data_IF_715950945719
#
_entry.id   IF_715950945719
#
_cell.length_a   1.000
_cell.length_b   1.000
_cell.length_c   1.000
_cell.angle_alpha   90.00
_cell.angle_beta   90.00
_cell.angle_gamma   90.00
#
_symmetry.space_group_name_H-M   'P 1'
#
loop_
_entity.id
_entity.type
_entity.pdbx_description
1 polymer ?
#
# COMPACT_ATOMS: atom_id res chain seq x y z
N UNK A 1 -14.40 -5.83 -1.64
CA UNK A 1 -15.12 -5.88 -1.16
C UNK A 1 -15.85 -6.47 0.14
N UNK A 2 -16.40 -5.89 1.49
CA UNK A 2 -16.80 -6.04 2.17
C UNK A 2 -18.27 -7.14 2.03
N UNK A 3 -17.48 -8.35 2.52
CA UNK A 3 -18.66 -9.41 2.39
C UNK A 3 -19.98 -9.56 3.40
N UNK A 4 -19.34 -8.87 4.48
CA UNK A 4 -20.41 -9.13 5.71
C UNK A 4 -19.41 -8.41 7.29
N UNK A 5 -20.35 -7.32 7.98
CA UNK A 5 -19.90 -6.67 9.19
C UNK A 5 -19.93 -7.47 10.44
N UNK A 6 -19.52 -7.90 10.84
CA UNK A 6 -19.25 -8.62 12.56
C UNK A 6 -19.49 -8.15 13.50
N UNK A 7 -20.57 -7.60 14.21
CA UNK A 7 -20.39 -7.05 16.00
C UNK A 7 -19.43 -7.48 16.53
N UNK A 8 -19.16 -6.87 17.27
CA UNK A 8 -17.69 -6.91 18.59
C UNK A 8 -18.31 -7.82 19.00
N UNK A 9 -17.08 -8.75 19.70
CA UNK A 9 -17.20 -9.71 20.32
C UNK A 9 -17.49 -10.99 19.42
N UNK A 10 -17.82 -11.19 17.97
CA UNK A 10 -18.05 -12.40 17.25
C UNK A 10 -17.38 -13.49 17.04
N UNK A 11 -17.32 -14.53 17.34
CA UNK A 11 -16.23 -15.83 17.20
C UNK A 11 -16.40 -16.08 16.06
N UNK A 12 -15.11 -16.44 16.04
CA UNK A 12 -14.63 -16.56 14.37
C UNK A 12 -13.42 -17.73 14.53
N UNK A 13 -13.62 -18.93 13.51
CA UNK A 13 -12.63 -20.14 13.42
C UNK A 13 -11.13 -19.65 12.49
N UNK A 14 -10.17 -19.53 13.04
CA UNK A 14 -8.32 -18.91 12.27
C UNK A 14 -8.46 -20.39 12.06
N UNK A 15 -8.44 -19.76 10.32
CA UNK A 15 -7.68 -21.05 9.25
C UNK A 15 -6.34 -20.52 8.90
N UNK A 16 -6.09 -19.56 8.59
CA UNK A 16 -4.62 -18.79 8.52
C UNK A 16 -4.41 -17.78 8.91
N UNK A 17 -3.14 -17.49 9.59
CA UNK A 17 -2.39 -15.99 9.84
C UNK A 17 -1.67 -15.40 8.94
N UNK A 18 -1.64 -14.50 8.59
CA UNK A 18 -0.42 -13.64 8.23
C UNK A 18 -0.39 -12.15 9.17
N UNK A 19 0.61 -11.72 8.35
CA UNK A 19 1.37 -10.66 9.54
C UNK A 19 0.37 -9.23 9.73
N UNK A 20 -0.31 -8.57 8.91
CA UNK A 20 -1.65 -7.89 9.22
C UNK A 20 -2.85 -8.53 8.60
N UNK A 21 -3.19 -10.06 8.62
CA UNK A 21 -4.50 -10.56 8.35
C UNK A 21 -4.55 -12.13 8.38
N UNK A 22 -5.94 -12.14 9.03
CA UNK A 22 -5.96 -13.38 9.50
C UNK A 22 -7.35 -13.85 8.58
N UNK A 23 -7.19 -14.99 7.85
CA UNK A 23 -8.28 -15.86 7.55
C UNK A 23 -9.28 -16.50 8.37
N UNK A 24 -10.19 -16.26 8.10
CA UNK A 24 -11.48 -16.69 9.27
C UNK A 24 -12.23 -17.61 8.82
N UNK A 25 -13.19 -18.33 9.07
CA UNK A 25 -14.45 -19.04 9.02
C UNK A 25 -15.64 -18.36 10.22
N UNK A 26 -16.61 -17.73 9.72
CA UNK A 26 -18.04 -17.97 10.16
C UNK A 26 -18.60 -19.30 10.99
N UNK A 27 -19.32 -19.65 11.62
CA UNK A 27 -20.06 -20.45 12.40
C UNK A 27 -20.96 -21.05 11.21
N UNK A 28 -21.06 -20.51 10.12
CA UNK A 28 -21.90 -21.08 9.33
C UNK A 28 -21.35 -21.62 8.05
N UNK A 29 -19.71 -21.24 7.83
CA UNK A 29 -18.47 -22.09 6.88
C UNK A 29 -18.29 -20.85 5.93
N UNK A 30 -19.12 -19.52 5.93
CA UNK A 30 -18.48 -18.54 5.16
C UNK A 30 -17.05 -18.23 5.78
N UNK A 31 -16.51 -18.30 4.72
CA UNK A 31 -14.55 -17.43 4.93
C UNK A 31 -14.25 -16.37 4.19
N UNK A 32 -13.52 -15.57 5.13
CA UNK A 32 -13.06 -14.39 4.85
C UNK A 32 -12.22 -13.38 5.18
N UNK A 33 -11.40 -12.62 5.27
CA UNK A 33 -10.38 -11.76 6.08
C UNK A 33 -10.45 -10.94 6.67
N UNK A 34 -9.73 -10.99 8.01
CA UNK A 34 -9.95 -9.74 9.04
C UNK A 34 -8.61 -9.41 9.24
N UNK A 35 -8.78 -7.87 9.04
CA UNK A 35 -7.12 -7.58 10.00
C UNK A 35 -6.62 -8.24 10.98
N UNK A 36 -5.55 -8.37 11.44
CA UNK A 36 -4.88 -9.06 12.57
C UNK A 36 -5.02 -7.97 14.24
N UNK A 37 -4.92 -6.51 13.94
CA UNK A 37 -5.07 -5.54 14.96
C UNK A 37 -6.53 -5.51 14.76
N UNK A 38 -7.64 -6.18 14.69
CA UNK A 38 -9.46 -6.45 15.14
C UNK A 38 -9.63 -7.84 15.73
N UNK A 39 -8.43 -8.73 15.65
CA UNK A 39 -8.83 -10.15 16.40
C UNK A 39 -8.23 -9.97 17.54
N UNK A 40 -9.11 -10.57 18.55
CA UNK A 40 -8.74 -10.81 19.85
C UNK A 40 -8.40 -12.45 20.49
N UNK A 41 -7.42 -13.21 20.06
CA UNK A 41 -6.88 -14.71 20.11
C UNK A 41 -7.06 -14.98 21.36
N UNK A 42 -8.20 -15.16 21.75
CA UNK A 42 -8.55 -16.12 22.82
C UNK A 42 -7.76 -17.41 22.55
N UNK A 43 -6.83 -17.57 23.69
CA UNK A 43 -6.35 -18.95 23.61
C UNK A 43 -4.74 -19.26 22.62
N UNK A 44 -4.10 -18.29 21.95
CA UNK A 44 -2.99 -18.76 21.49
C UNK A 44 -2.48 -17.15 21.19
N UNK A 45 -1.03 -17.20 21.58
CA UNK A 45 -0.24 -15.94 21.04
C UNK A 45 -0.20 -15.67 20.11
N UNK A 46 -0.43 -14.42 19.98
CA UNK A 46 -0.22 -13.76 18.61
C UNK A 46 0.55 -13.69 17.79
N UNK A 47 0.62 -14.45 16.61
CA UNK A 47 1.94 -15.00 15.60
C UNK A 47 3.31 -14.16 15.59
N UNK A 48 4.20 -14.69 16.26
CA UNK A 48 5.44 -13.95 16.08
C UNK A 48 5.94 -14.24 15.08
N UNK A 49 6.87 -13.20 14.00
CA UNK A 49 7.22 -13.56 12.78
C UNK A 49 7.75 -15.00 12.49
N UNK A 50 7.52 -15.75 11.95
CA UNK A 50 7.93 -16.82 11.64
C UNK A 50 9.33 -16.69 10.32
N UNK A 51 10.11 -16.08 10.82
CA UNK A 51 11.22 -16.13 9.68
C UNK A 51 12.03 -17.42 9.96
N UNK A 52 11.84 -18.35 8.97
CA UNK A 52 12.52 -19.76 8.71
C UNK A 52 14.25 -19.25 8.28
N UNK A 53 14.84 -19.34 9.57
CA UNK A 53 16.28 -19.32 9.53
C UNK A 53 16.87 -20.65 9.71
N UNK A 54 17.30 -21.75 8.38
CA UNK A 54 18.07 -22.33 8.52
C UNK A 54 19.61 -22.90 9.86
N UNK A 55 19.26 -23.28 10.24
CA UNK A 55 20.35 -23.69 11.52
C UNK A 55 22.02 -23.74 11.13
N UNK A 56 23.06 -23.08 11.52
CA UNK A 56 24.64 -23.31 11.45
C UNK A 56 24.95 -22.60 12.57
N UNK A 57 25.24 -23.49 13.16
CA UNK A 57 26.67 -22.86 14.69
C UNK A 57 27.61 -22.43 14.15
N UNK A 58 28.79 -21.55 14.32
CA UNK A 58 29.77 -21.86 14.99
C UNK A 58 30.28 -20.20 16.01
N UNK A 59 31.11 -20.84 17.40
CA UNK A 59 31.34 -19.71 18.24
C UNK A 59 32.52 -19.21 18.34
N UNK A 60 31.89 -17.89 19.20
CA UNK A 60 33.31 -17.43 19.80
C UNK A 60 33.98 -16.03 18.86
N UNK A 61 34.23 -15.25 19.26
CA UNK A 61 34.82 -14.71 20.24
C UNK A 61 34.76 -13.22 20.23
N UNK A 62 35.14 -12.37 21.49
CA UNK A 62 34.90 -10.95 21.85
C UNK A 62 36.12 -10.35 21.04
N UNK A 63 36.22 -8.65 20.40
CA UNK A 63 36.90 -7.68 21.09
C UNK A 63 35.84 -6.32 20.05
N UNK A 64 36.06 -5.27 21.28
CA UNK A 64 35.22 -4.12 20.13
C UNK A 64 36.04 -3.48 18.99
N UNK A 65 34.94 -2.97 18.54
CA UNK A 65 35.17 -1.45 17.69
C UNK A 65 34.15 -1.02 17.08
N UNK A 66 34.06 0.33 17.41
CA UNK A 66 33.03 1.31 17.26
C UNK A 66 33.00 1.09 15.74
N UNK A 67 32.15 0.57 15.04
CA UNK A 67 31.19 0.88 13.67
C UNK A 67 30.16 1.32 13.61
N UNK A 68 30.10 2.11 12.83
CA UNK A 68 28.40 2.83 12.54
C UNK A 68 27.60 1.73 11.80
N UNK A 69 26.73 1.22 12.48
CA UNK A 69 25.67 0.14 11.70
C UNK A 69 25.07 1.17 10.34
N UNK A 70 25.39 0.79 9.64
CA UNK A 70 24.61 0.99 8.10
C UNK A 70 23.71 -0.44 8.33
N UNK A 71 22.71 -0.29 8.86
CA UNK A 71 21.01 -0.96 8.85
C UNK A 71 21.04 -1.17 6.94
N UNK A 72 21.70 -2.22 6.44
CA UNK A 72 21.36 -2.50 5.02
C UNK A 72 19.60 -2.65 5.07
N UNK A 73 18.97 -2.28 4.74
CA UNK A 73 17.62 -2.02 4.83
C UNK A 73 17.37 -2.60 3.35
N UNK A 74 17.03 -3.68 3.22
CA UNK A 74 16.36 -4.64 2.58
C UNK A 74 15.64 -3.97 1.20
N UNK A 75 16.27 -3.28 0.09
CA UNK A 75 15.43 -2.65 -0.51
C UNK A 75 14.13 -3.30 -1.54
N UNK A 76 13.12 -2.54 -1.25
CA UNK A 76 12.14 -3.41 -2.04
C UNK A 76 11.63 -2.64 -3.37
N UNK A 77 12.62 -3.51 -4.58
CA UNK A 77 12.89 -3.21 -5.36
C UNK A 77 11.35 -3.97 -6.21
N UNK A 78 11.19 -3.04 -7.17
CA UNK A 78 10.39 -3.41 -8.25
C UNK A 78 10.49 -2.81 -9.78
N UNK A 79 9.82 -3.51 -10.47
CA UNK A 79 9.98 -3.55 -12.05
C UNK A 79 8.98 -3.20 -13.30
N UNK A 80 9.01 -1.37 -13.53
CA UNK A 80 7.86 -1.01 -14.36
C UNK A 80 8.20 -0.59 -15.34
N UNK A 81 7.38 -0.98 -16.66
CA UNK A 81 7.71 -1.21 -17.83
C UNK A 81 9.52 -1.24 -18.24
N UNK A 82 10.22 -2.27 -17.39
CA UNK A 82 11.57 -2.46 -17.67
C UNK A 82 12.55 -1.81 -16.74
N UNK A 83 12.02 -0.77 -16.10
CA UNK A 83 12.66 0.10 -14.90
C UNK A 83 12.53 -0.44 -13.12
N UNK A 84 13.61 -1.29 -13.10
CA UNK A 84 13.70 -1.52 -11.79
C UNK A 84 13.79 -0.25 -10.67
N UNK A 85 13.25 0.08 -9.78
CA UNK A 85 13.09 0.95 -8.79
C UNK A 85 12.84 0.62 -7.63
N UNK A 86 13.55 1.14 -6.83
CA UNK A 86 13.22 1.35 -5.28
C UNK A 86 12.11 1.66 -4.47
N UNK A 87 10.93 0.78 -4.03
CA UNK A 87 9.63 1.14 -3.95
C UNK A 87 9.56 2.12 -2.50
N UNK A 88 10.20 1.86 -1.71
CA UNK A 88 10.43 2.65 -0.37
C UNK A 88 11.23 4.31 -0.91
N UNK A 89 12.29 4.37 -1.69
CA UNK A 89 12.13 5.69 -2.02
C UNK A 89 11.12 6.12 -2.65
N UNK A 90 10.55 5.80 -3.44
CA UNK A 90 9.46 6.47 -4.45
C UNK A 90 8.20 6.82 -3.86
N UNK A 91 8.14 6.38 -2.36
CA UNK A 91 7.13 6.32 -1.16
C UNK A 91 7.56 7.86 -0.68
N UNK A 92 8.73 7.79 -0.35
CA UNK A 92 9.55 8.46 0.17
C UNK A 92 9.37 10.06 -0.25
N UNK A 93 9.94 9.90 -1.46
CA UNK A 93 9.64 11.30 -2.32
C UNK A 93 8.30 11.72 -2.33
N UNK A 94 7.58 10.95 -2.75
CA UNK A 94 5.98 11.09 -2.78
C UNK A 94 5.79 11.69 -1.84
N UNK A 95 5.96 11.77 -0.39
CA UNK A 95 5.27 12.02 0.71
C UNK A 95 5.94 13.36 1.03
N UNK A 96 7.17 14.26 0.19
CA UNK A 96 7.56 15.20 0.36
C UNK A 96 6.77 16.16 -0.50
N UNK A 97 5.82 15.97 -1.34
CA UNK A 97 4.91 16.46 -1.91
C UNK A 97 3.50 16.78 -1.12
N UNK A 98 3.35 16.05 0.24
CA UNK A 98 1.79 16.49 0.71
C UNK A 98 1.54 17.86 1.39
N UNK A 99 0.23 18.30 0.82
CA UNK A 99 0.26 19.92 0.45
C UNK A 99 -0.08 20.56 -0.44
N UNK A 100 0.91 20.00 -1.20
CA UNK A 100 1.09 20.80 -2.62
C UNK A 100 -1.09 20.84 -3.47
N UNK A 101 -1.35 22.01 -3.76
CA UNK A 101 -2.91 21.98 -4.03
C UNK A 101 -2.94 21.56 -5.24
N UNK A 102 -4.54 20.72 -5.08
CA UNK A 102 -4.77 20.29 -6.18
C UNK A 102 -5.17 21.67 -7.40
N UNK A 103 -4.50 21.18 -8.78
CA UNK A 103 -4.72 21.86 -9.68
C UNK A 103 -5.43 20.75 -11.01
N UNK A 104 -6.32 21.19 -11.09
CA UNK A 104 -6.72 20.18 -12.59
C UNK A 104 -6.01 20.17 -13.55
N UNK A 105 -5.49 19.65 -14.27
CA UNK A 105 -4.56 19.43 -15.48
C UNK A 105 -3.00 19.52 -14.93
N UNK A 106 -3.33 20.18 -13.79
CA UNK A 106 -1.64 20.23 -13.00
C UNK A 106 -1.00 18.92 -13.15
N UNK A 107 0.39 19.33 -13.74
CA UNK A 107 1.86 18.31 -13.06
C UNK A 107 3.08 18.84 -12.40
N UNK A 108 3.35 20.46 -11.80
CA UNK A 108 3.79 20.54 -11.28
C UNK A 108 3.91 20.13 -9.47
N UNK A 109 4.69 19.38 -8.84
CA UNK A 109 4.87 18.87 -8.07
C UNK A 109 4.56 19.78 -6.53
N UNK A 110 5.07 21.05 -7.19
CA UNK A 110 5.54 22.11 -6.05
C UNK A 110 3.80 23.00 -5.94
N UNK A 111 3.54 23.55 -7.40
CA UNK A 111 2.69 24.33 -7.18
C UNK A 111 1.43 23.99 -7.52
N UNK A 112 1.21 22.48 -7.95
CA UNK A 112 -0.17 22.18 -8.19
C UNK A 112 -0.38 21.27 -8.93
N UNK A 113 -0.98 19.54 -8.84
CA UNK A 113 -1.27 18.57 -9.62
C UNK A 113 -2.64 18.56 -9.51
N UNK A 114 -3.46 18.04 -10.55
CA UNK A 114 -4.25 16.79 -10.18
C UNK A 114 -4.33 15.18 -9.93
N UNK A 115 -4.95 14.42 -9.31
CA UNK A 115 -4.45 13.34 -9.35
C UNK A 115 -3.50 12.02 -9.82
N UNK A 116 -3.75 11.77 -11.41
CA UNK A 116 -2.63 11.64 -12.25
C UNK A 116 -1.45 12.29 -12.84
N UNK A 117 -1.66 13.61 -12.33
CA UNK A 117 -0.58 14.29 -12.39
C UNK A 117 0.27 13.98 -11.98
N UNK A 118 -0.15 14.17 -10.62
CA UNK A 118 0.69 13.68 -8.91
C UNK A 118 1.54 12.51 -9.13
N UNK A 119 0.82 11.09 -9.62
CA UNK A 119 0.87 10.19 -9.79
C UNK A 119 1.87 9.99 -11.18
N UNK A 120 1.85 10.47 -12.22
CA UNK A 120 2.94 10.34 -13.19
C UNK A 120 4.04 11.82 -13.03
N UNK A 121 4.06 12.48 -12.42
CA UNK A 121 4.91 12.91 -12.31
C UNK A 121 5.97 12.43 -10.96
N UNK A 122 5.36 12.21 -10.17
CA UNK A 122 6.34 10.91 -9.30
C UNK A 122 7.17 10.05 -9.70
N UNK A 123 6.72 8.86 -10.72
CA UNK A 123 6.97 7.93 -11.34
C UNK A 123 8.17 8.51 -12.22
N UNK A 124 7.84 9.25 -12.65
CA UNK A 124 8.77 9.80 -14.00
C UNK A 124 9.91 10.29 -13.07
N UNK A 125 10.28 10.99 -12.02
CA UNK A 125 11.60 11.09 -11.09
C UNK A 125 12.64 9.89 -11.27
N UNK A 126 11.76 8.56 -11.17
CA UNK A 126 12.30 7.50 -11.20
C UNK A 126 12.38 6.94 -12.65
N UNK A 127 12.21 7.48 -13.78
CA UNK A 127 11.73 7.00 -15.27
C UNK A 127 11.27 6.10 -15.58
N UNK A 128 10.48 5.96 -14.64
CA UNK A 128 8.87 4.90 -14.77
C UNK A 128 8.03 6.11 -16.13
N UNK A 129 7.65 5.97 -17.17
CA UNK A 129 6.16 6.77 -18.14
C UNK A 129 5.29 6.62 -17.90
N UNK A 130 4.21 6.84 -17.31
CA UNK A 130 2.55 6.82 -17.04
C UNK A 130 1.97 7.62 -18.24
N UNK A 131 0.98 7.13 -18.72
CA UNK A 131 -0.01 8.07 -19.36
C UNK A 131 -0.51 9.31 -18.45
N UNK A 132 -1.45 10.39 -19.23
CA UNK A 132 -1.13 11.71 -18.56
C UNK A 132 -2.95 11.67 -17.68
N UNK A 133 -3.64 10.48 -17.84
CA UNK A 133 -5.25 10.38 -17.81
C UNK A 133 -5.39 9.18 -17.17
N UNK A 134 -5.99 9.06 -15.96
CA UNK A 134 -6.20 7.94 -15.08
C UNK A 134 -6.75 6.88 -16.09
N UNK A 135 -7.45 6.90 -16.50
CA UNK A 135 -8.48 5.76 -17.15
C UNK A 135 -7.32 5.50 -18.41
N UNK A 136 -6.39 6.23 -18.83
CA UNK A 136 -5.28 5.56 -19.66
C UNK A 136 -4.10 4.88 -19.05
N UNK A 137 -3.54 5.24 -18.16
CA UNK A 137 -2.76 4.64 -16.90
C UNK A 137 -3.44 3.30 -16.46
N UNK A 138 -4.89 3.10 -15.88
CA UNK A 138 -5.57 1.94 -16.13
C UNK A 138 -5.35 0.66 -17.14
N UNK A 139 -5.40 0.61 -18.27
CA UNK A 139 -4.68 0.22 -19.37
C UNK A 139 -3.59 -0.33 -19.36
N UNK A 140 -2.33 0.85 -18.98
CA UNK A 140 -0.80 0.31 -19.50
C UNK A 140 -0.50 -0.98 -18.26
N UNK A 141 -0.94 -1.14 -17.11
CA UNK A 141 -0.92 -2.05 -16.10
C UNK A 141 -1.31 -3.20 -16.14
N UNK A 142 -1.04 -4.22 -15.44
CA UNK A 142 -1.86 -5.37 -15.19
C UNK A 142 -2.63 -5.57 -13.84
N UNK A 143 -3.88 -5.87 -14.14
CA UNK A 143 -4.59 -5.89 -12.91
C UNK A 143 -4.33 -6.81 -11.73
N UNK A 144 -4.33 -6.15 -10.67
CA UNK A 144 -3.81 -7.47 -9.54
C UNK A 144 -5.38 -7.26 -8.10
N UNK A 145 -5.11 -8.34 -7.43
CA UNK A 145 -6.08 -8.30 -6.92
C UNK A 145 -5.75 -7.66 -5.21
N UNK A 146 -7.10 -7.67 -4.77
CA UNK A 146 -6.47 -6.22 -3.50
C UNK A 146 -5.75 -7.53 -2.23
N UNK A 147 -5.95 -8.71 -2.24
CA UNK A 147 -5.08 -9.40 -1.27
C UNK A 147 -3.74 -9.39 -1.91
N UNK A 148 -3.50 -9.13 -3.29
CA UNK A 148 -1.80 -8.82 -3.50
C UNK A 148 -1.13 -7.29 -3.77
N UNK A 149 -2.09 -6.92 -3.46
CA UNK A 149 -1.58 -5.29 -3.78
C UNK A 149 -0.28 -5.09 -2.55
N UNK A 150 0.33 -4.29 -3.29
CA UNK A 150 2.09 -3.86 -2.58
C UNK A 150 2.05 -2.67 -3.00
N UNK A 151 3.14 -1.64 -1.68
CA UNK A 151 3.13 -0.50 -1.94
C UNK A 151 4.10 -0.47 -3.56
N UNK A 152 3.71 0.58 -3.91
CA UNK A 152 3.68 1.44 -5.24
C UNK A 152 2.76 0.91 -6.45
N UNK A 153 1.69 0.25 -6.01
CA UNK A 153 0.76 -0.40 -7.13
C UNK A 153 -0.05 0.84 -6.61
N UNK A 154 -0.84 1.09 -8.38
CA UNK A 154 -2.27 2.25 -8.61
C UNK A 154 -3.17 1.88 -8.49
N UNK A 155 -3.49 2.77 -7.40
CA UNK A 155 -4.99 2.51 -7.01
C UNK A 155 -5.92 3.48 -8.13
N UNK A 156 -7.52 2.88 -8.79
CA UNK A 156 -7.97 3.54 -9.50
C UNK A 156 -9.29 3.35 -9.35
N UNK A 157 -10.31 4.26 -9.21
CA UNK A 157 -11.50 4.71 -8.78
C UNK A 157 -12.58 5.34 -9.50
N UNK A 158 -13.79 5.00 -9.11
CA UNK A 158 -14.82 5.57 -9.83
C UNK A 158 -15.46 6.32 -8.86
N UNK A 159 -15.03 7.58 -9.17
CA UNK A 159 -16.06 8.27 -8.11
C UNK A 159 -16.65 9.52 -8.69
N UNK A 160 -17.02 9.02 -10.22
CA UNK A 160 -18.09 10.22 -10.59
C UNK A 160 -19.42 9.30 -11.04
N UNK A 161 -20.31 8.39 -10.22
CA UNK A 161 -21.12 7.24 -10.27
C UNK A 161 -21.31 6.77 -11.86
N UNK A 162 -20.52 7.23 -13.05
CA UNK A 162 -20.27 6.46 -13.80
C UNK A 162 -19.71 5.23 -14.13
N UNK A 163 -19.07 4.35 -14.78
CA UNK A 163 -18.36 3.02 -14.81
C UNK A 163 -17.06 3.45 -15.57
N UNK A 164 -16.83 5.10 -15.44
CA UNK A 164 -15.81 5.40 -15.83
C UNK A 164 -14.86 5.75 -14.57
N UNK A 165 -13.00 5.20 -14.96
CA UNK A 165 -12.09 5.40 -13.98
C UNK A 165 -12.41 7.03 -14.03
N UNK A 166 -12.28 7.67 -12.99
CA UNK A 166 -11.73 9.32 -12.68
C UNK A 166 -11.23 9.77 -11.57
N UNK A 167 -10.12 8.51 -10.82
CA UNK A 167 -9.67 8.97 -10.08
C UNK A 167 -8.08 7.75 -9.99
N UNK A 168 -7.31 8.47 -9.52
CA UNK A 168 -5.99 7.75 -9.22
C UNK A 168 -5.11 8.00 -7.78
N UNK A 169 -4.70 6.97 -7.54
CA UNK A 169 -3.80 7.26 -6.34
C UNK A 169 -2.35 6.14 -6.05
N UNK A 170 -1.56 6.23 -5.63
CA UNK A 170 -0.68 5.40 -5.17
C UNK A 170 -0.59 4.39 -3.85
N UNK A 171 -0.75 3.32 -3.91
CA UNK A 171 -1.06 2.23 -2.41
C UNK A 171 0.64 2.81 -1.84
N UNK A 172 0.34 2.69 -0.85
CA UNK A 172 1.68 2.80 0.30
C UNK A 172 1.82 1.76 1.37
N UNK A 173 1.24 0.92 1.17
CA UNK A 173 0.84 -0.10 2.43
C UNK A 173 -0.12 0.07 3.68
N UNK A 174 -0.45 -0.67 4.65
CA UNK A 174 -1.15 -0.74 5.65
C UNK A 174 -2.45 0.15 5.16
N UNK A 175 -3.27 -0.25 4.21
CA UNK A 175 -4.13 0.14 3.74
C UNK A 175 -4.42 1.66 3.28
N UNK A 176 -3.38 2.31 3.25
CA UNK A 176 -3.33 3.75 2.83
C UNK A 176 -2.69 3.96 1.61
N UNK A 177 -3.29 4.80 0.97
CA UNK A 177 -2.88 5.69 -0.41
C UNK A 177 -2.37 7.10 -0.44
N UNK A 178 -1.40 7.28 -1.41
CA UNK A 178 -0.79 8.79 -1.66
C UNK A 178 -1.65 9.43 -2.93
N UNK A 179 -2.45 10.85 -2.88
CA UNK A 179 -2.90 10.75 -3.81
C UNK A 179 -3.11 12.39 -3.77
N UNK A 180 -3.64 13.09 -5.09
CA UNK A 180 -3.86 14.67 -4.51
C UNK A 180 -5.09 14.71 -4.94
N UNK A 181 -6.47 15.14 -4.56
CA UNK A 181 -7.85 14.89 -4.62
C UNK A 181 -8.72 16.68 -4.24
N UNK A 182 -9.35 17.15 -4.64
CA UNK A 182 -9.92 17.93 -4.44
C UNK A 182 -11.21 18.47 -3.40
N UNK A 183 -11.25 16.85 -3.20
CA UNK A 183 -12.27 16.43 -2.02
C UNK A 183 -11.87 17.35 -0.50
N UNK A 184 -12.17 16.50 0.54
CA UNK A 184 -11.46 16.62 2.42
C UNK A 184 -9.92 16.47 1.94
N UNK A 185 -9.27 17.32 2.22
CA UNK A 185 -7.69 17.85 1.90
C UNK A 185 -7.38 18.99 0.91
N UNK A 186 -8.24 18.65 0.10
CA UNK A 186 -7.97 19.40 -1.38
C UNK A 186 -6.11 19.52 -1.37
N UNK A 187 -5.63 18.75 -2.20
CA UNK A 187 -4.81 18.58 -2.89
C UNK A 187 -3.81 16.96 -2.26
N UNK A 188 -2.17 17.14 -2.23
CA UNK A 188 -2.14 15.92 -2.04
C UNK A 188 -2.08 15.67 -0.49
N UNK A 189 -2.72 14.36 -0.50
CA UNK A 189 -2.92 13.78 1.03
C UNK A 189 -2.33 12.31 1.14
N UNK A 190 -2.54 11.68 2.23
CA UNK A 190 -2.39 10.40 2.55
C UNK A 190 -4.14 9.88 2.93
N UNK A 191 -4.89 8.83 2.25
CA UNK A 191 -6.22 8.54 2.70
C UNK A 191 -6.16 7.11 3.00
N UNK A 192 -7.34 6.34 4.07
CA UNK A 192 -7.38 5.28 4.25
C UNK A 192 -8.01 4.76 3.07
N UNK A 193 -7.93 3.15 2.63
CA UNK A 193 -8.71 2.09 1.53
C UNK A 193 -9.66 2.36 2.64
N UNK A 194 -10.40 2.26 3.35
CA UNK A 194 -11.57 2.28 4.45
C UNK A 194 -12.41 3.17 4.51
N UNK A 195 -11.97 4.43 4.06
CA UNK A 195 -12.63 6.03 3.90
C UNK A 195 -13.89 5.96 3.12
N UNK A 196 -14.38 4.98 2.28
CA UNK A 196 -15.08 4.86 1.79
C UNK A 196 -15.43 5.39 0.27
N UNK A 197 -14.13 5.70 -0.24
CA UNK A 197 -13.78 5.30 -1.71
C UNK A 197 -13.36 4.08 -2.77
N UNK A 198 -13.68 3.08 -1.71
CA UNK A 198 -13.31 1.71 -2.33
C UNK A 198 -14.77 1.01 -1.99
#
# INVERSE_FOLDING_TARGET
>A
KVIKSLPEGYNLSIISTTKDWVEVSDDNGTKGFVSAQYIDFKNGTKPANKTENATSSIKNTASGTSSTTSSSKLSNKRTYNGKTIDVDELIEYSKQFIGTPYVYGGTDLENGVDCSGFVMSVYKNFGVQLNRVSRDMYLQGTAVQRADLEPGDLLFFNTGGNSAISHVGMYIGNDEYIHSTNGAGDGVVISSMNDGYV
#
